data_IF_000924410673
#
_entry.id   IF_000924410673
#
_cell.length_a   1.000
_cell.length_b   1.000
_cell.length_c   1.000
_cell.angle_alpha   90.00
_cell.angle_beta   90.00
_cell.angle_gamma   90.00
#
_symmetry.space_group_name_H-M   'P 1'
#
loop_
_entity.id
_entity.type
_entity.pdbx_description
1 polymer ?
#
# COMPACT_ATOMS: atom_id res chain seq x y z
N UNK A 1 -7.17 -13.00 1.18
CA UNK A 1 -5.97 -12.45 1.16
C UNK A 1 -4.94 -13.90 1.27
N UNK A 2 -5.13 -14.77 2.42
CA UNK A 2 -4.03 -16.24 1.85
C UNK A 2 -3.67 -16.48 0.88
N UNK A 3 -5.03 -16.42 -0.20
CA UNK A 3 -4.61 -17.54 -1.43
C UNK A 3 -4.01 -16.18 -2.50
N UNK A 4 -4.50 -14.78 -2.09
CA UNK A 4 -3.36 -13.66 -2.95
C UNK A 4 -1.70 -13.89 -2.55
N UNK A 5 -1.87 -13.59 -1.02
CA UNK A 5 -0.49 -13.84 -0.45
C UNK A 5 0.10 -15.18 -1.40
N UNK A 6 -0.59 -16.17 -1.01
CA UNK A 6 0.01 -17.52 -2.01
C UNK A 6 0.57 -17.59 -3.64
N UNK A 7 -0.67 -16.81 -3.98
CA UNK A 7 -0.35 -16.42 -5.43
C UNK A 7 0.66 -15.27 -5.81
N UNK A 8 1.55 -14.94 -4.72
CA UNK A 8 2.53 -13.87 -4.75
C UNK A 8 2.16 -12.22 -5.18
N UNK A 9 1.34 -12.07 -4.20
CA UNK A 9 0.79 -10.82 -3.86
C UNK A 9 1.45 -10.22 -2.53
N UNK A 10 2.42 -10.32 -2.38
CA UNK A 10 2.67 -9.53 -1.16
C UNK A 10 2.37 -7.76 -0.41
N UNK A 11 1.98 -7.44 -1.17
CA UNK A 11 1.54 -5.61 -1.13
C UNK A 11 -0.02 -5.48 -1.18
N UNK A 12 -1.11 -5.69 -0.51
CA UNK A 12 -2.62 -5.90 -0.42
C UNK A 12 -3.27 -4.63 0.32
N UNK A 13 -3.78 -3.71 -0.09
CA UNK A 13 -4.83 -2.45 -0.18
C UNK A 13 -5.94 -3.11 0.50
N UNK A 14 -6.40 -2.71 1.51
CA UNK A 14 -7.97 -3.01 2.35
C UNK A 14 -8.70 -2.03 2.37
N UNK A 15 -9.64 -1.95 0.96
CA UNK A 15 -10.51 -0.40 0.93
C UNK A 15 -11.48 -0.74 2.44
N UNK A 16 -11.85 0.24 2.87
CA UNK A 16 -12.76 -0.30 4.01
C UNK A 16 -13.89 1.11 3.97
N UNK A 17 -15.49 0.88 4.35
CA UNK A 17 -16.07 2.02 4.98
C UNK A 17 -15.32 2.49 6.05
N UNK A 18 -15.57 4.04 6.34
CA UNK A 18 -15.26 4.23 7.67
C UNK A 18 -16.52 4.01 8.27
N UNK A 19 -15.57 3.79 10.30
CA UNK A 19 -16.56 3.21 11.62
C UNK A 19 -16.92 1.82 11.03
N UNK A 20 -16.87 1.14 9.66
CA UNK A 20 -16.91 -0.49 9.90
C UNK A 20 -16.02 -1.27 11.07
N UNK A 21 -17.27 -1.42 12.01
CA UNK A 21 -16.21 -2.13 13.99
C UNK A 21 -15.85 -3.86 13.16
N UNK A 22 -16.45 -4.29 12.56
CA UNK A 22 -15.98 -5.96 12.12
C UNK A 22 -14.68 -5.63 11.48
N UNK A 23 -14.74 -4.65 10.34
CA UNK A 23 -12.84 -4.21 9.50
C UNK A 23 -12.19 -3.40 11.06
N UNK A 24 -12.35 -2.65 11.79
CA UNK A 24 -11.42 -1.86 12.43
C UNK A 24 -11.26 -2.61 14.00
N UNK A 25 -11.72 -3.80 14.32
CA UNK A 25 -11.82 -4.59 15.20
C UNK A 25 -11.02 -5.94 14.67
N UNK A 26 -12.04 -6.59 14.66
CA UNK A 26 -11.56 -7.97 13.85
C UNK A 26 -10.51 -7.88 13.31
N UNK A 27 -10.99 -6.95 11.90
CA UNK A 27 -10.28 -7.67 10.19
C UNK A 27 -8.40 -6.63 11.01
N UNK A 28 -8.56 -5.65 11.62
CA UNK A 28 -6.78 -5.11 12.49
C UNK A 28 -6.47 -6.64 13.41
N UNK A 29 -6.85 -7.18 13.83
CA UNK A 29 -6.61 -8.37 14.31
C UNK A 29 -6.17 -9.45 13.77
N UNK A 30 -6.66 -9.96 12.55
CA UNK A 30 -6.50 -10.73 11.69
C UNK A 30 -4.98 -10.54 10.38
N UNK A 31 -5.07 -8.70 10.31
CA UNK A 31 -3.87 -8.55 9.85
C UNK A 31 -2.70 -8.72 10.49
N UNK A 32 -2.83 -8.42 11.90
CA UNK A 32 -1.65 -8.85 12.69
C UNK A 32 -1.37 -10.21 12.95
N UNK A 33 -1.80 -11.41 12.40
CA UNK A 33 -1.90 -12.51 12.64
C UNK A 33 -1.11 -13.20 11.09
N UNK A 34 -1.59 -12.47 10.24
CA UNK A 34 -1.31 -12.50 8.78
C UNK A 34 0.14 -12.25 8.69
N UNK A 35 0.33 -11.03 8.92
CA UNK A 35 1.17 -10.48 9.22
C UNK A 35 3.02 -11.69 9.82
N UNK A 36 2.04 -11.74 10.99
CA UNK A 36 2.93 -12.80 11.81
C UNK A 36 3.15 -14.65 11.10
N UNK A 37 2.58 -15.10 10.06
CA UNK A 37 2.73 -16.10 9.24
C UNK A 37 3.39 -15.84 7.80
N UNK A 38 3.13 -14.52 7.64
CA UNK A 38 3.72 -14.04 5.92
C UNK A 38 4.44 -12.92 6.55
N UNK A 39 5.83 -12.71 6.94
CA UNK A 39 6.27 -11.60 7.18
C UNK A 39 6.52 -11.09 5.96
N UNK A 40 6.50 -11.20 4.34
CA UNK A 40 6.43 -10.63 3.45
C UNK A 40 5.18 -9.72 3.19
N UNK A 41 4.48 -10.14 3.56
CA UNK A 41 3.21 -9.31 3.49
C UNK A 41 2.59 -8.04 4.14
N UNK A 42 2.93 -6.92 3.32
CA UNK A 42 2.21 -5.60 3.19
C UNK A 42 1.76 -5.05 3.72
N UNK A 43 0.12 -5.33 4.21
CA UNK A 43 -0.96 -5.26 4.18
C UNK A 43 -1.30 -4.43 4.91
N UNK A 44 -1.61 -2.86 3.87
CA UNK A 44 -2.38 -1.83 4.56
C UNK A 44 -4.05 -1.28 4.66
N UNK A 45 -4.62 -0.77 5.72
CA UNK A 45 -6.00 -0.46 5.72
C UNK A 45 -5.98 1.25 5.34
N UNK A 46 -7.37 0.98 4.83
CA UNK A 46 -7.78 2.28 3.98
C UNK A 46 -8.61 2.67 4.00
N UNK A 47 -9.73 3.89 5.33
CA UNK A 47 -10.53 4.13 5.04
C UNK A 47 -11.54 5.14 4.19
N UNK A 48 -11.92 4.58 3.87
CA UNK A 48 -13.42 5.32 2.73
C UNK A 48 -14.13 5.90 3.39
N UNK A 49 -13.95 7.45 4.07
CA UNK A 49 -15.11 8.56 4.40
C UNK A 49 -15.21 9.35 3.47
N UNK A 50 -16.52 9.75 2.63
CA UNK A 50 -16.95 11.29 2.14
C UNK A 50 -16.91 12.37 2.47
N UNK A 51 -16.72 12.27 3.62
CA UNK A 51 -16.44 13.47 4.61
C UNK A 51 -14.98 13.64 5.43
N UNK A 52 -14.29 12.63 4.91
CA UNK A 52 -12.81 13.01 5.26
C UNK A 52 -12.00 13.60 4.29
N UNK A 53 -10.88 14.07 4.69
CA UNK A 53 -9.87 14.23 3.56
C UNK A 53 -9.19 13.15 3.06
N UNK A 54 -9.47 13.08 1.24
CA UNK A 54 -8.36 12.71 0.88
C UNK A 54 -7.25 12.12 0.53
N UNK A 55 -6.52 13.46 1.33
CA UNK A 55 -5.12 13.31 1.65
C UNK A 55 -5.20 11.98 2.85
N UNK A 56 -5.78 11.60 3.60
CA UNK A 56 -5.81 10.52 4.58
C UNK A 56 -5.70 9.18 4.20
N UNK A 57 -6.81 9.40 2.75
CA UNK A 57 -6.26 8.01 2.35
C UNK A 57 -5.09 7.88 1.15
N UNK A 58 -4.30 9.03 0.14
CA UNK A 58 -3.23 8.87 -0.15
C UNK A 58 -1.97 8.72 0.76
N UNK A 59 -2.24 9.29 2.07
CA UNK A 59 -0.97 9.25 2.86
C UNK A 59 -0.71 7.80 2.96
N UNK A 60 -1.71 7.16 3.11
CA UNK A 60 -1.79 5.63 3.59
C UNK A 60 -1.27 4.63 2.26
N UNK A 61 -1.58 4.77 0.89
CA UNK A 61 -0.94 4.20 -0.36
C UNK A 61 0.58 4.81 -0.72
N UNK A 62 0.68 5.73 -0.23
CA UNK A 62 1.56 6.48 -0.58
C UNK A 62 2.77 5.86 0.81
N UNK A 63 2.56 5.67 1.92
CA UNK A 63 3.32 4.78 2.94
C UNK A 63 3.35 3.62 2.55
N UNK A 64 2.39 3.03 1.95
CA UNK A 64 2.39 1.14 1.30
C UNK A 64 3.44 0.93 0.19
N UNK A 65 3.33 1.71 -0.70
CA UNK A 65 4.08 1.95 -1.57
C UNK A 65 5.64 2.33 -1.69
N UNK A 66 5.78 3.20 -0.51
CA UNK A 66 7.04 3.04 -0.43
C UNK A 66 7.78 1.97 0.71
N UNK A 67 7.23 1.28 1.13
CA UNK A 67 7.56 -0.05 2.11
C UNK A 67 7.50 -0.60 0.91
N UNK A 68 6.72 -1.24 -0.04
CA UNK A 68 7.04 -2.13 -1.41
C UNK A 68 8.32 -1.70 -2.72
N UNK A 69 8.38 -0.58 -2.62
CA UNK A 69 9.66 -0.41 -3.38
C UNK A 69 10.85 -0.53 -2.70
N UNK A 70 11.02 -0.57 -1.64
CA UNK A 70 11.96 -0.83 -0.27
C UNK A 70 12.40 -1.96 -0.65
N UNK A 71 11.12 -2.97 -0.51
CA UNK A 71 11.47 -4.17 -0.21
C UNK A 71 11.48 -5.29 -1.56
N UNK A 72 11.39 -4.29 -2.75
CA UNK A 72 11.89 -4.69 -4.29
C UNK A 72 13.41 -4.33 -4.47
N UNK A 73 13.81 -3.28 -4.25
CA UNK A 73 15.16 -3.08 -3.82
C UNK A 73 16.29 -4.25 -3.46
N UNK A 74 15.30 -4.19 -1.84
CA UNK A 74 16.43 -5.44 -1.02
C UNK A 74 15.83 -6.81 -1.73
N UNK A 75 15.22 -6.97 -2.89
CA UNK A 75 14.90 -8.22 -3.58
C UNK A 75 15.96 -8.55 -4.73
N UNK A 76 16.48 -7.65 -5.22
CA UNK A 76 17.46 -7.85 -6.44
C UNK A 76 18.81 -7.80 -6.06
N UNK A 77 19.59 -8.66 -6.82
CA UNK A 77 21.03 -8.75 -6.77
C UNK A 77 22.12 -7.28 -7.37
N UNK A 78 22.64 -6.57 -6.72
CA UNK A 78 23.64 -5.49 -6.87
C UNK A 78 24.01 -5.25 -8.63
N UNK A 79 24.49 -4.18 -9.33
CA UNK A 79 24.18 -3.42 -9.24
C UNK A 79 24.33 -2.06 -10.47
N UNK A 80 24.27 -1.14 -10.41
CA UNK A 80 24.51 0.26 -11.16
C UNK A 80 24.13 0.17 -12.25
N UNK A 81 22.48 -0.32 -12.69
CA UNK A 81 21.99 0.78 -13.98
C UNK A 81 20.30 1.19 -13.80
N UNK A 82 20.09 0.69 -12.39
CA UNK A 82 18.80 1.38 -12.08
C UNK A 82 18.11 2.44 -11.90
N UNK A 83 19.24 3.25 -10.98
CA UNK A 83 18.98 4.51 -10.30
C UNK A 83 18.39 5.35 -11.27
N UNK A 84 18.37 5.85 -12.29
CA UNK A 84 17.60 6.76 -12.75
C UNK A 84 16.36 6.26 -13.69
N UNK A 85 15.74 5.18 -13.31
CA UNK A 85 14.54 4.79 -13.54
C UNK A 85 13.52 4.62 -12.43
N UNK A 86 14.06 4.73 -11.34
CA UNK A 86 13.14 4.69 -10.01
C UNK A 86 12.70 6.55 -9.74
N UNK A 87 13.51 6.97 -10.16
CA UNK A 87 12.87 8.13 -8.94
C UNK A 87 12.03 8.85 -10.32
N UNK A 88 12.46 8.72 -11.61
CA UNK A 88 11.33 9.32 -12.53
C UNK A 88 9.68 8.87 -12.35
N UNK A 89 9.82 7.18 -12.41
CA UNK A 89 9.03 6.51 -12.26
C UNK A 89 7.90 6.74 -10.95
N UNK A 90 8.43 6.82 -9.74
CA UNK A 90 7.69 7.21 -8.90
C UNK A 90 7.34 8.75 -8.56
N UNK A 91 8.25 9.98 -9.29
CA UNK A 91 7.43 11.15 -9.42
C UNK A 91 6.75 11.28 -10.61
N UNK A 92 6.45 10.50 -11.51
CA UNK A 92 5.52 10.66 -12.17
C UNK A 92 4.14 9.90 -11.72
N UNK A 93 4.27 8.71 -11.21
CA UNK A 93 2.97 8.12 -10.27
C UNK A 93 2.68 8.77 -8.74
N UNK A 94 3.54 9.99 -8.28
CA UNK A 94 2.78 10.85 -7.52
C UNK A 94 2.38 11.88 -8.16
N UNK A 95 2.82 11.99 -9.53
CA UNK A 95 2.47 13.27 -10.48
C UNK A 95 0.81 13.43 -11.06
N UNK A 96 1.19 11.55 -11.75
CA UNK A 96 -0.65 11.36 -12.05
C UNK A 96 -1.48 11.30 -10.81
N UNK A 97 -1.11 10.99 -9.72
CA UNK A 97 -1.74 10.78 -8.20
C UNK A 97 -2.63 12.09 -7.83
N UNK A 98 -1.63 13.26 -8.20
CA UNK A 98 -1.56 14.53 -7.83
C UNK A 98 -2.96 15.52 -8.61
N UNK A 99 -2.35 14.60 -9.64
CA UNK A 99 -3.30 15.37 -11.05
C UNK A 99 -4.91 14.95 -11.08
N UNK A 100 -5.14 13.79 -10.46
CA UNK A 100 -6.56 12.90 -10.29
C UNK A 100 -7.03 13.68 -9.20
N UNK A 101 -6.48 14.42 -8.50
CA UNK A 101 -7.35 14.95 -7.01
C UNK A 101 -7.74 16.65 -7.11
N UNK A 102 -7.36 16.84 -8.67
CA UNK A 102 -7.53 18.31 -8.87
C UNK A 102 -8.89 18.58 -10.28
N UNK A 103 -9.98 17.71 -9.90
CA UNK A 103 -11.13 17.13 -10.67
C UNK A 103 -12.45 17.60 -10.23
N UNK A 104 -12.88 17.54 -9.48
CA UNK A 104 -14.00 18.31 -8.52
C UNK A 104 -13.91 19.02 -7.38
#
# INVERSE_FOLDING_TARGET
MIELIQSGAENIVCMQPFACLPNHITGKGMMKELRRRYPGANIVAVDYDPGASEVNQLNRIKLMLSVAFKNLENSTPTTEEKLVINDKLIEEVFEEVAAATDKH
#
